data_IF_355135078137
#
_entry.id   IF_355135078137
#
_cell.length_a   1.000
_cell.length_b   1.000
_cell.length_c   1.000
_cell.angle_alpha   90.00
_cell.angle_beta   90.00
_cell.angle_gamma   90.00
#
_symmetry.space_group_name_H-M   'P 1'
#
loop_
_entity.id
_entity.type
_entity.pdbx_description
1 polymer ?
#
# COMPACT_ATOMS: atom_id res chain seq x y z
N UNK A 1 75.47 3.69 17.23
CA UNK A 1 75.19 4.96 16.31
C UNK A 1 74.71 4.22 15.05
N UNK A 2 73.46 5.64 15.24
CA UNK A 2 72.58 5.54 14.07
C UNK A 2 71.22 4.64 13.39
N UNK A 3 70.16 4.74 14.48
CA UNK A 3 69.01 5.93 13.83
C UNK A 3 68.92 5.66 12.70
N UNK A 4 67.62 4.56 12.57
CA UNK A 4 66.19 5.52 11.62
C UNK A 4 65.29 5.28 12.03
N UNK A 5 64.61 6.54 12.70
CA UNK A 5 63.28 6.18 12.69
C UNK A 5 62.60 6.94 11.54
N UNK A 6 61.63 6.56 11.02
CA UNK A 6 61.01 6.97 9.79
C UNK A 6 59.88 6.68 9.85
N UNK A 7 59.25 7.30 10.88
CA UNK A 7 57.59 7.14 10.72
C UNK A 7 56.90 7.78 9.71
N UNK A 8 56.51 7.32 8.76
CA UNK A 8 55.55 7.61 7.73
C UNK A 8 54.24 7.44 8.50
N UNK A 9 53.63 9.11 8.79
CA UNK A 9 52.36 9.11 8.72
C UNK A 9 51.45 9.20 7.07
N UNK A 10 51.15 7.80 6.71
CA UNK A 10 50.64 8.08 5.57
C UNK A 10 48.95 8.40 5.92
N UNK A 11 48.75 9.98 6.44
CA UNK A 11 47.09 9.97 6.36
C UNK A 11 46.22 9.58 5.38
N UNK A 12 45.61 7.89 5.40
CA UNK A 12 44.65 7.74 4.31
C UNK A 12 43.52 8.70 4.18
N UNK A 13 43.29 9.40 3.34
CA UNK A 13 42.09 10.49 3.39
C UNK A 13 41.02 9.55 2.26
N UNK A 14 40.36 8.68 2.98
CA UNK A 14 39.71 7.87 2.98
C UNK A 14 38.05 9.21 1.91
N UNK A 15 38.85 9.27 0.58
CA UNK A 15 37.42 9.92 -0.50
C UNK A 15 36.60 9.32 -0.20
N UNK A 16 35.17 9.91 0.28
CA UNK A 16 33.89 9.22 0.83
C UNK A 16 33.43 8.39 -0.96
N UNK A 17 33.45 7.73 -1.89
CA UNK A 17 33.21 7.66 -2.94
C UNK A 17 31.77 7.16 -2.85
N UNK A 18 30.67 8.40 -2.36
CA UNK A 18 29.29 8.20 -2.42
C UNK A 18 28.58 8.40 -4.34
N UNK A 19 29.34 7.43 -4.59
CA UNK A 19 28.92 7.21 -6.37
C UNK A 19 28.68 5.98 -6.52
N UNK A 20 27.93 5.03 -6.30
CA UNK A 20 28.33 3.40 -6.31
C UNK A 20 26.67 3.42 -6.69
N UNK A 21 25.41 4.25 -6.51
CA UNK A 21 23.91 3.88 -7.14
C UNK A 21 23.77 4.98 -7.58
N UNK A 22 24.08 5.73 -8.31
CA UNK A 22 23.48 6.41 -9.74
C UNK A 22 22.89 5.62 -10.83
N UNK A 23 21.17 5.53 -10.05
CA UNK A 23 20.37 4.64 -11.22
C UNK A 23 20.97 4.99 -12.81
N UNK A 24 21.16 3.82 -13.54
CA UNK A 24 21.57 4.04 -14.71
C UNK A 24 20.36 5.00 -15.66
N UNK A 25 21.29 5.64 -16.59
CA UNK A 25 20.32 6.66 -17.03
C UNK A 25 18.85 5.12 -18.35
N UNK A 26 17.63 6.05 -17.72
CA UNK A 26 16.88 5.11 -18.51
C UNK A 26 16.87 5.44 -19.92
N UNK A 27 16.46 4.68 -20.79
CA UNK A 27 16.42 4.48 -22.34
C UNK A 27 15.55 5.96 -22.58
N UNK A 28 15.76 6.65 -23.64
CA UNK A 28 14.74 7.65 -23.95
C UNK A 28 13.23 7.97 -24.36
N UNK A 29 12.87 6.32 -25.05
CA UNK A 29 11.72 5.74 -25.69
C UNK A 29 10.76 5.72 -23.92
N UNK A 30 11.22 5.21 -22.56
CA UNK A 30 10.36 5.03 -22.01
C UNK A 30 10.32 6.27 -21.34
N UNK A 31 10.92 7.06 -21.01
CA UNK A 31 10.73 8.89 -20.94
C UNK A 31 9.60 9.60 -21.81
N UNK A 32 9.77 9.24 -22.93
CA UNK A 32 8.86 9.83 -23.98
C UNK A 32 7.39 9.02 -23.98
N UNK A 33 7.56 7.60 -23.34
CA UNK A 33 6.25 7.16 -23.14
C UNK A 33 5.56 7.53 -21.98
N UNK A 34 6.52 8.12 -21.04
CA UNK A 34 5.87 8.32 -19.15
C UNK A 34 5.40 9.73 -19.98
N UNK A 35 6.06 10.47 -20.70
CA UNK A 35 5.59 11.80 -20.78
C UNK A 35 4.69 11.98 -21.31
N UNK A 36 4.11 10.73 -22.56
CA UNK A 36 3.12 10.91 -23.41
C UNK A 36 1.54 10.40 -22.49
N UNK A 37 1.99 9.66 -21.54
CA UNK A 37 1.43 8.77 -20.54
C UNK A 37 0.54 10.04 -19.31
N UNK A 38 1.17 11.08 -19.17
CA UNK A 38 0.98 11.74 -18.03
C UNK A 38 0.46 12.96 -18.83
N UNK A 39 0.93 13.61 -20.32
CA UNK A 39 0.03 14.47 -21.18
C UNK A 39 -1.37 14.07 -20.84
N UNK A 40 -1.49 12.52 -21.33
CA UNK A 40 -2.65 11.60 -21.47
C UNK A 40 -3.69 12.52 -20.02
N UNK A 41 -3.01 12.11 -18.93
CA UNK A 41 -3.83 12.41 -17.83
C UNK A 41 -4.01 13.78 -16.97
N UNK A 42 -3.34 14.55 -17.48
CA UNK A 42 -3.58 16.40 -17.31
C UNK A 42 -4.02 17.08 -18.49
N UNK A 43 -4.12 16.86 -19.90
CA UNK A 43 -5.05 16.88 -20.76
C UNK A 43 -6.27 17.27 -20.59
N UNK A 44 -6.97 16.27 -20.36
CA UNK A 44 -8.18 16.80 -19.82
C UNK A 44 -8.45 17.59 -18.46
N UNK A 45 -7.60 17.41 -17.52
CA UNK A 45 -7.71 18.17 -16.71
C UNK A 45 -7.75 20.21 -16.71
N UNK A 46 -6.99 20.36 -17.88
CA UNK A 46 -6.48 21.83 -18.39
C UNK A 46 -7.28 22.15 -18.77
N UNK A 47 -7.70 21.18 -20.06
CA UNK A 47 -9.39 21.27 -21.04
C UNK A 47 -10.53 21.79 -19.68
N UNK A 48 -10.43 21.38 -19.25
CA UNK A 48 -11.87 21.19 -18.11
C UNK A 48 -11.89 22.65 -16.99
N UNK A 49 -10.42 23.06 -17.09
CA UNK A 49 -9.92 24.40 -16.44
C UNK A 49 -9.85 25.27 -17.19
N UNK A 50 -9.89 25.21 -18.79
CA UNK A 50 -10.18 26.48 -19.94
C UNK A 50 -11.51 26.45 -19.81
N UNK A 51 -12.70 25.97 -19.50
CA UNK A 51 -14.08 25.95 -19.85
C UNK A 51 -15.02 26.72 -18.45
N UNK A 52 -14.20 26.74 -17.29
CA UNK A 52 -14.57 27.27 -16.38
C UNK A 52 -14.60 28.90 -16.04
N UNK A 53 -15.84 28.68 -15.72
CA UNK A 53 -16.71 30.09 -15.63
C UNK A 53 -15.79 30.70 -14.65
N UNK A 54 -14.59 30.93 -14.11
CA UNK A 54 -13.99 31.40 -13.28
C UNK A 54 -14.71 32.91 -12.40
N UNK A 55 -15.16 33.37 -12.90
CA UNK A 55 -15.65 35.39 -12.21
C UNK A 55 -17.09 34.41 -11.55
N UNK A 56 -17.66 33.43 -12.32
CA UNK A 56 -18.64 32.51 -11.32
C UNK A 56 -18.58 31.52 -10.47
N UNK A 57 -17.69 31.55 -9.85
CA UNK A 57 -17.39 30.12 -9.04
C UNK A 57 -18.03 30.73 -7.56
N UNK A 58 -17.70 32.04 -7.46
CA UNK A 58 -17.88 32.17 -5.92
C UNK A 58 -19.79 32.19 -5.68
N UNK A 59 -19.92 33.06 -6.90
CA UNK A 59 -21.58 32.61 -6.63
C UNK A 59 -22.25 31.28 -6.84
N UNK A 60 -21.68 30.65 -7.76
CA UNK A 60 -22.19 28.67 -7.66
C UNK A 60 -22.04 28.18 -6.65
N UNK A 61 -20.87 28.65 -5.59
CA UNK A 61 -20.69 28.09 -4.56
C UNK A 61 -21.20 28.52 -3.22
N UNK A 62 -21.99 29.68 -3.49
CA UNK A 62 -22.66 30.41 -2.50
C UNK A 62 -23.92 29.71 -2.80
N UNK A 63 -24.80 29.15 -3.67
CA UNK A 63 -25.77 28.56 -4.33
C UNK A 63 -26.26 27.28 -2.40
N UNK A 64 -27.05 27.43 -2.30
CA UNK A 64 -27.83 26.60 -0.92
C UNK A 64 -27.64 24.93 -1.61
N UNK A 65 -27.72 24.47 -3.23
CA UNK A 65 -27.45 23.37 -3.50
C UNK A 65 -26.19 23.11 -3.23
N UNK A 66 -25.08 24.03 -4.04
CA UNK A 66 -23.49 23.38 -3.63
C UNK A 66 -23.53 23.29 -2.67
N UNK A 67 -24.01 24.14 -1.54
CA UNK A 67 -22.92 23.84 -0.33
C UNK A 67 -23.26 22.64 0.48
N UNK A 68 -25.14 22.12 0.44
CA UNK A 68 -25.50 20.82 0.56
C UNK A 68 -25.11 19.81 0.24
N UNK A 69 -24.62 19.96 -1.05
CA UNK A 69 -24.06 18.60 -1.80
C UNK A 69 -22.54 18.22 -0.99
N UNK A 70 -21.99 19.59 -1.10
CA UNK A 70 -20.49 19.52 -0.76
C UNK A 70 -20.33 19.24 0.83
N UNK A 71 -21.22 19.63 2.13
CA UNK A 71 -21.46 19.41 3.16
C UNK A 71 -21.74 18.25 2.97
N UNK A 72 -22.55 17.65 2.63
CA UNK A 72 -23.13 16.04 3.25
C UNK A 72 -22.09 15.05 2.02
N UNK A 73 -21.80 15.23 0.94
CA UNK A 73 -19.88 14.55 0.78
C UNK A 73 -19.25 14.32 1.39
N UNK A 74 -18.32 15.54 2.16
CA UNK A 74 -17.32 15.74 3.30
C UNK A 74 -17.85 14.74 4.38
N UNK A 75 -19.25 15.04 4.75
CA UNK A 75 -19.66 14.25 5.76
C UNK A 75 -19.82 12.86 5.40
N UNK A 76 -20.78 12.68 4.51
CA UNK A 76 -20.69 11.18 3.98
C UNK A 76 -19.16 10.67 4.25
N UNK A 77 -18.19 11.09 3.36
CA UNK A 77 -17.39 10.22 3.44
C UNK A 77 -16.46 10.46 4.46
N UNK A 78 -16.25 11.67 5.43
CA UNK A 78 -15.49 11.20 6.72
C UNK A 78 -16.38 9.69 7.46
N UNK A 79 -17.31 9.58 7.43
CA UNK A 79 -18.18 8.53 7.75
C UNK A 79 -17.19 7.50 7.20
N UNK A 80 -17.55 7.26 6.43
CA UNK A 80 -17.28 6.03 5.51
C UNK A 80 -15.88 5.56 5.44
N UNK A 81 -15.01 6.64 5.53
CA UNK A 81 -13.45 5.97 6.05
C UNK A 81 -13.14 5.96 7.38
N UNK A 82 -13.93 6.58 8.23
CA UNK A 82 -13.76 5.70 9.51
C UNK A 82 -14.41 4.74 9.72
N UNK A 83 -15.86 4.06 8.60
CA UNK A 83 -15.79 2.93 8.64
C UNK A 83 -14.98 1.86 8.61
N UNK A 84 -14.46 2.76 7.13
CA UNK A 84 -13.29 1.32 6.63
C UNK A 84 -12.35 1.27 7.42
N UNK A 85 -11.75 2.10 7.84
CA UNK A 85 -10.68 2.00 8.92
C UNK A 85 -10.74 0.91 10.16
N UNK A 86 -11.89 1.18 10.26
CA UNK A 86 -12.75 0.11 11.62
C UNK A 86 -12.76 -1.28 11.19
N UNK A 87 -13.60 -1.35 9.72
CA UNK A 87 -13.72 -2.53 9.22
C UNK A 87 -11.94 -3.27 8.64
N UNK A 88 -11.72 -2.04 7.62
CA UNK A 88 -10.46 -2.57 7.15
C UNK A 88 -9.27 -2.76 7.37
N UNK A 89 -8.90 -2.70 8.34
CA UNK A 89 -8.04 -2.91 9.73
C UNK A 89 -7.59 -4.41 9.96
N UNK A 90 -9.16 -4.81 10.82
CA UNK A 90 -9.04 -6.57 10.74
C UNK A 90 -9.07 -6.95 9.46
N UNK A 91 -9.28 -6.87 8.64
CA UNK A 91 -9.64 -7.97 7.25
C UNK A 91 -8.53 -7.42 6.74
N UNK A 92 -7.82 -6.85 6.61
CA UNK A 92 -6.17 -6.65 6.15
C UNK A 92 -5.43 -7.54 6.70
N UNK A 93 -5.48 -7.43 8.20
CA UNK A 93 -4.68 -8.25 9.36
C UNK A 93 -5.17 -9.34 8.83
N UNK A 94 -6.55 -9.91 8.62
CA UNK A 94 -6.76 -11.37 8.59
C UNK A 94 -6.29 -11.85 7.27
N UNK A 95 -6.23 -11.31 6.10
CA UNK A 95 -5.39 -11.76 4.87
C UNK A 95 -4.17 -11.57 4.60
N UNK A 96 -3.43 -11.04 5.34
CA UNK A 96 -2.08 -10.92 5.59
C UNK A 96 -1.35 -12.11 6.44
N UNK A 97 -2.16 -12.92 6.85
CA UNK A 97 -1.97 -14.33 7.44
C UNK A 97 -2.25 -15.43 6.85
N UNK A 98 -1.25 -16.42 6.13
CA UNK A 98 -1.71 -17.82 5.64
C UNK A 98 -2.47 -18.38 6.06
N UNK A 99 -3.77 -18.72 5.77
CA UNK A 99 -4.57 -19.76 6.43
C UNK A 99 -5.64 -20.28 5.52
N UNK A 100 -6.04 -21.39 5.30
CA UNK A 100 -7.06 -22.51 4.78
C UNK A 100 -8.66 -21.33 4.21
N UNK A 101 -8.43 -21.02 2.80
CA UNK A 101 -9.59 -19.78 2.59
C UNK A 101 -9.19 -18.53 2.42
N UNK A 102 -7.87 -18.32 2.82
CA UNK A 102 -7.87 -16.56 2.58
C UNK A 102 -7.54 -16.16 1.29
N UNK A 103 -7.68 -17.17 0.49
CA UNK A 103 -7.60 -16.95 -1.16
C UNK A 103 -8.99 -16.38 -1.55
N UNK A 104 -10.49 -17.30 -1.05
CA UNK A 104 -11.52 -16.49 -1.21
C UNK A 104 -12.14 -15.95 -0.87
N UNK A 105 -11.76 -15.26 0.46
CA UNK A 105 -11.64 -14.09 1.19
C UNK A 105 -11.14 -12.74 0.44
N UNK A 106 -10.35 -13.01 -0.11
CA UNK A 106 -9.40 -12.52 -0.85
C UNK A 106 -10.03 -11.46 -2.11
N UNK A 107 -10.63 -12.96 -2.82
CA UNK A 107 -11.57 -12.32 -3.97
C UNK A 107 -12.78 -11.98 -3.30
N UNK A 108 -13.62 -12.02 -2.43
CA UNK A 108 -14.69 -11.62 -1.91
C UNK A 108 -14.46 -9.94 -1.70
N UNK A 109 -13.04 -9.49 -1.01
CA UNK A 109 -13.15 -8.39 -0.79
C UNK A 109 -12.81 -7.44 -2.14
N UNK A 110 -11.96 -8.23 -2.94
CA UNK A 110 -11.82 -7.25 -4.47
C UNK A 110 -12.94 -7.37 -5.11
N UNK A 111 -13.71 -8.09 -5.37
CA UNK A 111 -15.13 -8.20 -5.73
C UNK A 111 -15.79 -6.91 -6.19
N UNK A 112 -16.09 -6.30 -5.19
CA UNK A 112 -16.44 -4.62 -5.46
C UNK A 112 -15.86 -3.96 -6.43
N UNK A 113 -14.27 -4.16 -6.95
CA UNK A 113 -13.80 -3.19 -7.63
C UNK A 113 -13.83 -3.93 -8.97
N UNK A 114 -14.13 -5.22 -9.23
CA UNK A 114 -14.65 -5.28 -10.30
C UNK A 114 -16.07 -5.16 -10.98
N UNK A 115 -16.73 -4.53 -10.04
CA UNK A 115 -18.21 -4.56 -10.73
C UNK A 115 -18.32 -3.11 -11.14
N UNK A 116 -19.52 -2.55 -12.11
CA UNK A 116 -19.74 -1.68 -12.42
C UNK A 116 -20.48 -1.04 -11.22
N UNK A 117 -20.40 0.62 -11.27
CA UNK A 117 -20.59 1.21 -10.12
C UNK A 117 -21.89 1.27 -9.63
N UNK A 118 -23.03 0.94 -10.75
CA UNK A 118 -24.26 0.78 -11.06
C UNK A 118 -24.75 -0.56 -10.60
N UNK A 119 -23.65 -1.43 -11.07
CA UNK A 119 -24.62 -3.05 -10.66
C UNK A 119 -23.96 -2.96 -9.19
N UNK A 120 -22.93 -2.75 -8.28
CA UNK A 120 -22.84 -2.23 -7.26
C UNK A 120 -23.85 -1.85 -6.57
N UNK A 121 -24.59 -0.66 -6.77
CA UNK A 121 -25.67 -0.31 -6.51
C UNK A 121 -27.10 -0.87 -6.16
N UNK A 122 -27.59 -1.62 -7.16
CA UNK A 122 -28.12 -2.62 -7.46
C UNK A 122 -28.12 -3.59 -6.73
N UNK A 123 -26.99 -4.17 -6.34
CA UNK A 123 -26.61 -5.54 -4.95
C UNK A 123 -27.34 -4.72 -4.17
N UNK A 124 -26.19 -3.55 -3.77
CA UNK A 124 -26.58 -2.61 -2.44
C UNK A 124 -28.47 -2.68 -2.19
N UNK A 125 -29.33 -2.11 -3.12
CA UNK A 125 -30.76 -2.03 -3.29
C UNK A 125 -31.63 -3.53 -3.38
N UNK A 126 -30.85 -4.51 -3.74
CA UNK A 126 -31.40 -5.96 -3.50
C UNK A 126 -31.35 -6.49 -1.98
N UNK A 127 -30.51 -5.81 -1.45
CA UNK A 127 -30.19 -6.60 0.16
C UNK A 127 -31.01 -5.56 0.85
N UNK A 128 -30.55 -4.41 1.13
CA UNK A 128 -30.69 -3.50 1.73
C UNK A 128 -32.29 -2.37 1.49
N UNK A 129 -32.41 -2.42 0.05
CA UNK A 129 -33.86 -1.77 -0.16
C UNK A 129 -35.37 -2.12 0.62
N UNK A 130 -36.34 -1.94 0.23
CA UNK A 130 -37.98 -1.76 1.26
C UNK A 130 -38.05 -3.15 0.79
N UNK A 131 -37.84 -3.56 -0.06
CA UNK A 131 -38.41 -5.32 -0.52
C UNK A 131 -37.22 -6.25 -0.56
N UNK A 132 -36.38 -5.63 -0.36
CA UNK A 132 -34.93 -6.09 -0.20
C UNK A 132 -34.42 -7.78 0.92
N UNK A 133 -34.02 -8.55 0.81
CA UNK A 133 -33.45 -9.58 1.43
C UNK A 133 -33.22 -9.20 3.05
N UNK A 134 -32.78 -8.60 3.57
CA UNK A 134 -32.46 -7.63 4.89
C UNK A 134 -33.28 -6.57 5.25
N UNK A 135 -33.23 -5.73 3.97
CA UNK A 135 -34.40 -4.59 3.91
C UNK A 135 -35.77 -4.75 4.72
N UNK A 136 -36.59 -5.90 3.87
CA UNK A 136 -37.61 -5.76 4.49
C UNK A 136 -38.12 -5.81 5.94
N UNK A 137 -37.26 -6.95 6.75
CA UNK A 137 -36.98 -7.08 7.75
C UNK A 137 -37.04 -5.79 9.12
N UNK A 138 -35.87 -5.16 8.02
CA UNK A 138 -35.28 -3.72 8.70
C UNK A 138 -36.67 -2.67 8.60
N UNK A 139 -37.36 -2.75 7.37
CA UNK A 139 -38.38 -1.66 7.08
C UNK A 139 -39.43 -2.28 7.91
N UNK A 140 -39.92 -3.54 8.22
CA UNK A 140 -41.12 -3.87 9.06
C UNK A 140 -40.82 -3.23 10.70
N UNK A 141 -39.05 -2.98 10.85
CA UNK A 141 -38.76 -2.39 12.01
C UNK A 141 -39.03 -0.95 12.03
N UNK A 142 -39.28 -0.58 10.90
CA UNK A 142 -39.07 0.90 11.22
C UNK A 142 -38.31 1.72 10.96
N UNK A 143 -37.06 0.84 10.11
CA UNK A 143 -35.95 1.27 10.02
C UNK A 143 -35.76 1.29 8.03
N UNK A 144 -35.98 2.24 7.74
CA UNK A 144 -35.35 2.34 6.29
C UNK A 144 -34.00 2.55 6.03
N UNK A 145 -33.29 2.34 5.19
CA UNK A 145 -31.75 2.12 4.91
C UNK A 145 -32.12 3.05 3.36
N UNK A 146 -32.42 2.73 2.37
CA UNK A 146 -32.53 3.10 0.86
C UNK A 146 -32.83 4.37 1.11
N UNK A 147 -32.68 5.18 0.31
CA UNK A 147 -32.81 6.54 -0.17
C UNK A 147 -32.58 7.16 0.96
N UNK A 148 -32.09 7.33 1.90
CA UNK A 148 -31.47 8.16 3.27
C UNK A 148 -30.01 8.47 3.07
N UNK A 149 -29.24 9.09 3.98
CA UNK A 149 -28.21 9.08 4.12
C UNK A 149 -27.12 8.24 4.51
N UNK A 150 -27.78 7.58 5.23
CA UNK A 150 -27.11 5.79 6.10
C UNK A 150 -26.54 5.03 4.35
N UNK A 151 -27.72 5.13 3.10
CA UNK A 151 -27.52 4.38 1.93
C UNK A 151 -26.42 5.25 1.45
N UNK A 152 -25.89 6.66 1.06
CA UNK A 152 -24.61 7.42 1.12
C UNK A 152 -23.25 6.32 1.89
N UNK A 153 -23.36 6.27 2.84
CA UNK A 153 -22.33 5.87 3.19
C UNK A 153 -22.06 4.83 3.02
N UNK A 154 -23.37 3.88 3.03
CA UNK A 154 -23.23 2.37 3.07
C UNK A 154 -22.38 2.24 1.24
N UNK A 155 -23.00 3.04 0.44
CA UNK A 155 -22.54 2.81 -1.48
C UNK A 155 -21.38 3.36 -0.97
N UNK A 156 -20.50 4.37 -0.67
CA UNK A 156 -19.12 5.11 -0.15
C UNK A 156 -18.38 3.68 0.35
N UNK A 157 -18.63 3.40 1.25
CA UNK A 157 -17.56 2.20 2.30
C UNK A 157 -17.84 0.66 1.49
N UNK A 158 -18.95 0.34 0.71
CA UNK A 158 -18.83 -0.76 0.09
C UNK A 158 -17.79 -1.19 -1.27
N UNK A 159 -17.72 0.39 -1.82
CA UNK A 159 -16.74 0.79 -2.56
C UNK A 159 -15.30 1.51 -2.29
N UNK A 160 -15.07 1.74 -1.41
CA UNK A 160 -13.74 2.47 -1.01
C UNK A 160 -13.14 1.65 0.20
N UNK A 161 -13.94 0.66 0.68
CA UNK A 161 -12.71 -0.87 1.80
C UNK A 161 -11.81 -1.25 0.88
N UNK A 162 -12.02 -2.11 -0.59
CA UNK A 162 -10.89 -2.95 -1.06
C UNK A 162 -9.94 -2.38 -1.13
N UNK A 163 -9.57 -0.59 -1.42
CA UNK A 163 -8.61 -0.05 -1.52
C UNK A 163 -8.18 0.39 -0.37
N UNK A 164 -8.82 0.86 0.67
CA UNK A 164 -7.72 0.17 2.35
C UNK A 164 -7.37 -1.44 2.26
N UNK A 165 -8.24 -1.69 2.61
CA UNK A 165 -7.42 -3.25 2.76
C UNK A 165 -6.35 -4.06 1.82
N UNK A 166 -6.41 -3.64 0.49
CA UNK A 166 -5.01 -4.29 -0.49
C UNK A 166 -4.01 -3.55 -0.14
N UNK A 167 -4.09 -2.19 0.12
CA UNK A 167 -2.92 -1.20 -0.09
C UNK A 167 -2.25 -1.50 1.72
N UNK A 168 -3.15 -1.87 2.97
CA UNK A 168 -2.81 -2.25 4.11
C UNK A 168 -2.15 -3.45 4.01
N UNK A 169 -3.05 -4.76 3.54
CA UNK A 169 -2.34 -5.73 3.41
C UNK A 169 -1.65 -6.35 2.68
N UNK A 170 -0.89 -5.36 1.53
CA UNK A 170 0.61 -5.79 0.27
C UNK A 170 1.52 -4.76 1.69
N UNK A 171 1.39 -4.00 2.28
CA UNK A 171 2.55 -3.01 3.36
C UNK A 171 2.75 -4.36 4.39
N UNK A 172 1.53 -5.31 5.00
CA UNK A 172 1.63 -6.09 6.07
C UNK A 172 2.19 -7.37 5.50
N UNK A 173 2.16 -7.82 4.70
CA UNK A 173 2.99 -8.95 3.75
C UNK A 173 4.51 -8.63 3.48
N UNK A 174 4.71 -7.38 2.90
CA UNK A 174 5.80 -7.33 2.70
C UNK A 174 7.04 -6.42 3.68
N UNK A 175 6.27 -6.82 4.82
CA UNK A 175 7.77 -7.16 6.24
C UNK A 175 8.22 -7.74 6.96
N UNK A 176 9.09 -7.94 7.37
CA UNK A 176 9.29 -8.97 8.29
C UNK A 176 8.68 -8.92 9.63
N UNK A 177 8.20 -10.40 10.09
CA UNK A 177 7.48 -11.02 10.93
C UNK A 177 8.37 -10.93 12.33
N UNK A 178 9.95 -10.91 11.76
CA UNK A 178 10.95 -11.43 13.14
C UNK A 178 10.55 -10.52 13.90
N UNK A 179 10.11 -8.59 14.18
CA UNK A 179 10.38 -8.23 15.37
C UNK A 179 8.45 -8.40 16.22
N UNK A 180 7.81 -9.37 15.60
CA UNK A 180 6.60 -9.80 16.26
C UNK A 180 6.76 -11.23 16.84
N UNK A 181 7.71 -12.08 16.10
CA UNK A 181 8.11 -13.16 16.97
C UNK A 181 8.76 -13.30 18.01
N UNK A 182 9.81 -12.14 18.12
CA UNK A 182 10.56 -12.04 19.19
C UNK A 182 10.17 -11.44 20.13
N UNK A 183 9.02 -10.28 20.04
CA UNK A 183 8.04 -9.80 20.94
C UNK A 183 7.21 -10.66 21.95
N UNK A 184 7.16 -12.01 21.33
CA UNK A 184 5.72 -13.10 21.28
C UNK A 184 6.64 -14.25 21.79
N UNK A 185 8.10 -14.79 21.86
CA UNK A 185 9.21 -15.08 22.70
C UNK A 185 9.19 -14.74 24.07
N UNK A 186 9.13 -12.97 24.02
CA UNK A 186 9.56 -12.42 25.34
C UNK A 186 8.09 -12.49 26.18
N UNK A 187 7.55 -13.10 25.97
CA UNK A 187 6.02 -13.37 26.58
C UNK A 187 5.04 -11.68 26.23
N UNK A 188 5.51 -10.87 25.27
CA UNK A 188 4.08 -9.93 24.76
C UNK A 188 3.05 -10.96 24.62
N UNK A 189 1.95 -10.14 24.78
CA UNK A 189 0.36 -11.02 24.39
C UNK A 189 0.38 -10.06 23.12
N UNK A 190 -0.66 -10.85 22.40
CA UNK A 190 -1.04 -10.31 21.23
C UNK A 190 -1.58 -9.12 21.02
N UNK A 191 -2.56 -8.83 21.89
CA UNK A 191 -2.43 -6.98 21.90
C UNK A 191 -1.62 -6.15 21.92
N UNK A 192 -0.88 -6.07 23.05
CA UNK A 192 0.36 -5.72 23.27
C UNK A 192 1.66 -5.62 21.97
N UNK A 193 1.62 -6.87 20.90
CA UNK A 193 2.30 -6.48 19.87
C UNK A 193 1.37 -6.04 18.87
N UNK A 194 0.39 -6.55 18.55
CA UNK A 194 -0.90 -5.23 17.58
C UNK A 194 -0.49 -4.07 17.75
N UNK A 195 -0.74 -3.12 19.43
CA UNK A 195 -0.13 -2.13 19.21
C UNK A 195 0.80 -1.46 19.02
N UNK A 196 1.85 -1.83 19.66
CA UNK A 196 3.13 -1.45 19.87
C UNK A 196 4.01 -1.75 18.98
N UNK A 197 4.37 -2.47 17.97
CA UNK A 197 4.86 -3.16 16.96
C UNK A 197 3.97 -2.99 15.70
N UNK A 198 3.09 -3.53 14.96
CA UNK A 198 1.91 -4.04 13.90
C UNK A 198 1.46 -2.47 13.64
N UNK A 199 0.72 -1.88 14.60
CA UNK A 199 0.07 -0.63 14.36
C UNK A 199 1.11 0.16 13.65
N UNK A 200 2.57 0.96 14.62
CA UNK A 200 2.90 1.62 14.35
C UNK A 200 3.80 1.33 13.17
N UNK A 201 4.17 0.38 12.60
CA UNK A 201 5.11 -0.05 11.75
C UNK A 201 4.35 -0.38 10.60
N UNK A 202 2.79 0.06 10.20
CA UNK A 202 1.93 -0.23 9.27
C UNK A 202 1.22 1.34 9.22
N UNK A 203 1.27 2.50 9.80
CA UNK A 203 0.78 3.57 9.89
C UNK A 203 0.94 4.25 8.77
N UNK A 204 2.61 4.69 8.16
CA UNK A 204 2.24 4.75 6.94
C UNK A 204 1.75 4.37 6.01
N UNK A 205 1.46 3.08 5.86
CA UNK A 205 -0.17 2.00 4.85
C UNK A 205 -1.12 2.61 4.81
N UNK A 206 -1.19 2.44 6.39
CA UNK A 206 -2.40 2.79 6.59
C UNK A 206 -3.07 4.44 6.16
N UNK A 207 -2.08 5.47 6.88
CA UNK A 207 -2.17 6.77 6.10
C UNK A 207 -2.78 6.99 4.70
N UNK A 208 -2.02 6.16 4.13
CA UNK A 208 -1.94 6.34 2.29
C UNK A 208 -3.64 5.54 1.71
N UNK A 209 -3.40 4.19 2.60
CA UNK A 209 -4.80 3.19 1.99
C UNK A 209 -6.12 4.44 2.70
N UNK A 210 -6.15 4.92 3.80
CA UNK A 210 -7.24 5.63 4.00
C UNK A 210 -7.25 7.07 2.86
N UNK A 211 -6.20 7.34 3.30
CA UNK A 211 -6.57 8.74 2.00
C UNK A 211 -7.01 7.94 0.66
N UNK A 212 -6.36 7.02 -0.04
CA UNK A 212 -6.96 6.67 -1.09
C UNK A 212 -8.77 6.17 -1.29
N UNK A 213 -8.71 5.68 0.54
CA UNK A 213 -10.06 4.92 0.54
C UNK A 213 -11.16 6.28 0.31
N UNK A 214 -10.15 7.48 0.85
CA UNK A 214 -11.42 8.80 1.21
C UNK A 214 -11.62 9.46 -0.31
N UNK A 215 -10.78 9.96 -0.90
CA UNK A 215 -10.54 10.17 -2.43
C UNK A 215 -11.62 8.96 -3.06
N UNK A 216 -11.66 7.59 -3.10
CA UNK A 216 -12.34 7.31 -4.17
C UNK A 216 -14.10 7.53 -3.38
N UNK A 217 -14.19 7.49 -1.97
CA UNK A 217 -15.32 7.98 -1.46
C UNK A 217 -16.47 9.11 -1.94
N UNK A 218 -15.20 10.24 -1.69
CA UNK A 218 -15.49 11.60 -2.68
C UNK A 218 -16.17 11.65 -4.13
N UNK A 219 -15.38 10.46 -4.73
CA UNK A 219 -15.45 10.53 -6.43
C UNK A 219 -17.20 9.30 -6.50
N UNK A 220 -17.43 8.92 -5.49
CA UNK A 220 -18.58 7.96 -5.22
C UNK A 220 -19.74 8.53 -6.00
N UNK A 221 -20.71 7.89 -7.32
CA UNK A 221 -21.54 8.22 -7.93
C UNK A 221 -22.11 7.36 -8.39
N UNK A 222 -22.25 6.29 -9.37
CA UNK A 222 -22.62 5.35 -9.36
C UNK A 222 -23.63 4.21 -8.99
N UNK A 223 -22.90 3.55 -7.64
CA UNK A 223 -23.69 3.04 -6.40
C UNK A 223 -24.57 3.82 -5.67
N UNK A 224 -24.27 5.08 -5.39
CA UNK A 224 -25.07 5.92 -4.99
C UNK A 224 -26.69 6.34 -5.41
N UNK A 225 -26.29 6.55 -6.63
CA UNK A 225 -27.51 7.52 -7.55
C UNK A 225 -28.40 5.96 -7.12
N UNK A 226 -28.37 4.70 -7.80
CA UNK A 226 -28.74 4.05 -7.77
C UNK A 226 -29.80 3.06 -6.51
N UNK A 227 -28.52 3.35 -5.03
CA UNK A 227 -29.39 3.02 -3.97
C UNK A 227 -29.63 3.93 -2.96
N UNK A 228 -28.97 4.85 -3.31
CA UNK A 228 -29.11 6.24 -2.19
C UNK A 228 -30.70 7.48 -2.77
N UNK A 229 -30.37 7.33 -4.91
CA UNK A 229 -30.74 8.56 -5.55
C UNK A 229 -30.50 9.57 -5.17
N UNK A 230 -30.81 10.72 -5.39
CA UNK A 230 -30.83 12.02 -5.84
C UNK A 230 -31.85 12.85 -4.77
N UNK A 231 -31.91 13.55 -3.70
CA UNK A 231 -32.25 14.28 -3.09
C UNK A 231 -31.54 15.05 -2.13
N UNK A 232 -31.89 16.28 -2.30
CA UNK A 232 -31.22 17.67 -2.06
C UNK A 232 -31.47 17.53 -0.24
N UNK A 233 -30.09 17.70 -0.06
CA UNK A 233 -29.60 17.98 1.57
C UNK A 233 -29.47 16.36 2.30
N UNK A 234 -30.12 15.49 1.64
CA UNK A 234 -30.63 14.15 1.89
C UNK A 234 -29.22 13.16 1.65
N UNK A 235 -29.48 12.87 0.46
CA UNK A 235 -28.43 12.23 -0.36
C UNK A 235 -27.20 12.55 -1.55
N UNK A 236 -27.87 13.51 -2.10
CA UNK A 236 -27.41 14.27 -3.05
C UNK A 236 -25.76 14.70 -2.55
N UNK A 237 -24.90 13.97 -3.34
CA UNK A 237 -23.66 14.18 -2.90
C UNK A 237 -22.91 14.81 -4.32
N UNK A 238 -21.94 15.75 -4.14
CA UNK A 238 -21.29 16.76 -5.01
C UNK A 238 -21.07 15.85 -6.37
N UNK A 239 -20.75 14.85 -6.68
CA UNK A 239 -21.34 14.09 -8.40
C UNK A 239 -22.26 14.02 -8.40
N UNK A 240 -23.19 13.72 -7.83
CA UNK A 240 -24.73 13.99 -8.05
C UNK A 240 -25.44 15.50 -8.70
N UNK A 241 -24.80 16.42 -7.93
CA UNK A 241 -25.13 17.25 -8.13
C UNK A 241 -24.30 18.05 -9.37
N UNK A 242 -23.01 17.62 -9.65
CA UNK A 242 -22.55 17.89 -10.85
C UNK A 242 -23.13 17.55 -12.07
N UNK A 243 -23.19 15.82 -12.08
CA UNK A 243 -24.35 15.53 -12.74
C UNK A 243 -25.50 16.08 -13.40
N UNK A 244 -26.44 16.14 -11.99
CA UNK A 244 -27.61 17.31 -12.28
C UNK A 244 -27.35 18.68 -13.12
N UNK A 245 -26.53 19.53 -12.16
CA UNK A 245 -25.95 20.87 -13.37
C UNK A 245 -25.82 20.24 -14.51
N UNK A 246 -25.00 19.35 -15.15
CA UNK A 246 -24.48 19.70 -16.40
C UNK A 246 -25.90 19.39 -17.67
N UNK A 247 -26.73 18.82 -16.86
CA UNK A 247 -28.36 19.07 -17.72
C UNK A 247 -28.99 19.82 -17.96
N UNK A 248 -28.95 20.91 -16.50
CA UNK A 248 -29.46 22.39 -17.22
C UNK A 248 -28.51 23.58 -16.76
N UNK A 249 -27.43 23.69 -16.66
CA UNK A 249 -25.97 24.92 -16.48
C UNK A 249 -24.33 23.92 -16.68
N UNK A 250 -24.27 24.18 -17.97
CA UNK A 250 -22.96 23.54 -18.26
C UNK A 250 -21.52 24.42 -17.61
N UNK A 251 -22.01 25.65 -16.92
CA UNK A 251 -21.42 26.17 -16.38
C UNK A 251 -20.98 26.14 -15.34
N UNK A 252 -21.51 25.69 -14.46
CA UNK A 252 -22.11 25.34 -13.28
C UNK A 252 -21.40 24.35 -13.08
N UNK A 253 -21.82 23.39 -14.19
CA UNK A 253 -21.29 22.11 -13.71
C UNK A 253 -19.79 21.89 -13.77
N UNK A 254 -19.15 22.42 -14.68
CA UNK A 254 -17.96 22.55 -14.72
C UNK A 254 -17.05 23.14 -13.40
N UNK A 255 -17.41 24.20 -12.79
CA UNK A 255 -17.04 25.07 -11.78
C UNK A 255 -17.06 24.22 -10.64
N UNK A 256 -18.33 23.12 -10.18
CA UNK A 256 -18.13 22.55 -9.22
C UNK A 256 -17.45 20.96 -9.44
N UNK A 257 -17.13 20.37 -11.05
CA UNK A 257 -16.41 19.36 -11.10
C UNK A 257 -14.93 19.74 -10.89
N UNK A 258 -15.16 21.23 -11.23
CA UNK A 258 -13.40 21.77 -10.51
C UNK A 258 -13.24 21.70 -9.53
N UNK A 259 -13.94 22.04 -8.19
CA UNK A 259 -14.00 21.74 -6.91
C UNK A 259 -13.86 20.63 -6.54
N UNK A 260 -14.30 19.48 -7.03
CA UNK A 260 -14.08 18.67 -6.73
C UNK A 260 -12.88 17.45 -6.78
N UNK A 261 -12.14 17.65 -8.12
CA UNK A 261 -11.20 17.64 -8.51
C UNK A 261 -9.71 18.21 -7.27
N UNK A 262 -10.05 19.65 -7.37
CA UNK A 262 -9.11 20.49 -5.78
C UNK A 262 -9.18 19.62 -4.50
N UNK A 263 -10.56 19.01 -4.25
CA UNK A 263 -10.64 18.63 -3.07
C UNK A 263 -9.93 17.30 -3.21
N UNK A 264 -10.04 16.64 -4.01
CA UNK A 264 -10.02 15.32 -4.47
C UNK A 264 -8.39 14.85 -4.31
N UNK A 265 -7.71 16.18 -5.02
CA UNK A 265 -6.36 16.47 -5.70
C UNK A 265 -6.20 16.62 -3.60
N UNK A 266 -6.27 17.82 -2.74
CA UNK A 266 -6.08 17.97 -1.77
C UNK A 266 -5.91 16.83 -0.92
N UNK A 267 -6.97 16.21 -0.69
CA UNK A 267 -7.36 14.38 -0.37
C UNK A 267 -5.72 13.82 -0.75
N UNK A 268 -5.52 13.56 -2.01
CA UNK A 268 -4.45 12.67 -2.38
C UNK A 268 -3.20 13.06 -1.79
N UNK A 269 -3.25 14.57 -2.05
CA UNK A 269 -1.43 15.11 -1.96
C UNK A 269 -1.30 15.28 0.00
N UNK A 270 -2.31 15.50 0.89
CA UNK A 270 -2.01 15.07 1.63
C UNK A 270 -1.64 13.67 2.83
N UNK A 271 -1.73 12.56 1.48
CA UNK A 271 -1.35 11.53 1.71
C UNK A 271 0.69 11.28 1.43
N UNK A 272 0.31 11.67 0.18
CA UNK A 272 1.78 11.76 -0.02
C UNK A 272 2.62 12.91 0.42
N UNK A 273 2.28 13.71 1.43
CA UNK A 273 3.23 14.74 2.19
C UNK A 273 3.45 14.09 3.80
N UNK A 274 3.56 12.59 4.27
CA UNK A 274 4.31 12.30 5.16
C UNK A 274 5.53 12.38 5.18
N UNK A 275 6.21 13.01 5.86
CA UNK A 275 7.91 13.02 6.06
C UNK A 275 8.40 11.33 5.54
N UNK A 276 9.27 11.64 4.47
CA UNK A 276 9.74 10.88 4.14
C UNK A 276 10.79 9.51 5.43
N UNK A 277 10.38 8.64 6.17
CA UNK A 277 11.36 7.81 6.83
C UNK A 277 12.56 7.69 6.10
N UNK A 278 13.52 8.73 6.25
CA UNK A 278 14.56 8.80 5.77
C UNK A 278 15.77 9.09 6.85
N UNK A 279 15.15 9.41 8.18
CA UNK A 279 15.76 9.22 9.20
C UNK A 279 16.01 8.17 9.89
N UNK A 280 15.95 6.97 9.59
CA UNK A 280 16.16 5.73 10.14
C UNK A 280 16.90 4.81 9.39
N UNK A 281 17.27 5.65 8.38
CA UNK A 281 18.18 4.48 7.59
C UNK A 281 19.86 4.86 8.14
N UNK A 282 19.30 6.72 8.56
CA UNK A 282 20.72 7.02 9.15
C UNK A 282 21.76 6.93 10.14
N UNK A 283 20.93 5.82 11.16
CA UNK A 283 21.80 5.37 12.44
C UNK A 283 22.01 3.84 11.90
N UNK A 284 22.29 3.34 11.11
CA UNK A 284 22.40 2.07 11.07
C UNK A 284 24.23 2.23 11.09
N UNK A 285 24.90 2.17 11.97
CA UNK A 285 26.02 1.61 12.09
C UNK A 285 26.59 1.00 11.08
N UNK A 286 27.98 1.69 10.62
CA UNK A 286 28.36 0.85 9.39
C UNK A 286 28.87 -0.14 9.31
N UNK A 287 28.14 -1.19 8.74
CA UNK A 287 28.87 -2.40 8.90
C UNK A 287 29.98 -2.63 8.93
N UNK A 288 30.64 -2.56 9.94
CA UNK A 288 32.28 -3.00 10.12
C UNK A 288 31.88 -4.92 9.12
N UNK A 289 32.30 -4.22 8.03
CA UNK A 289 33.10 -5.48 6.93
C UNK A 289 34.45 -6.15 7.85
N UNK A 290 34.48 -6.88 8.80
CA UNK A 290 35.78 -7.56 9.65
C UNK A 290 35.77 -8.12 7.71
N UNK A 291 36.93 -6.98 7.55
CA UNK A 291 38.11 -8.04 6.86
C UNK A 291 38.63 -8.67 7.11
N UNK A 292 38.05 -10.52 6.76
CA UNK A 292 38.86 -11.44 6.49
C UNK A 292 39.87 -11.41 5.78
N UNK A 293 41.43 -10.70 6.16
CA UNK A 293 42.46 -10.24 5.25
C UNK A 293 43.31 -10.14 6.83
N UNK A 294 43.43 -10.79 8.13
CA UNK A 294 44.16 -10.56 8.82
C UNK A 294 45.34 -11.66 8.52
N UNK A 295 46.05 -12.10 8.07
CA UNK A 295 47.24 -13.31 8.50
C UNK A 295 47.74 -12.58 10.11
N UNK A 296 47.25 -12.77 10.94
CA UNK A 296 47.36 -12.56 12.27
C UNK A 296 48.26 -13.66 12.81
N UNK A 297 49.39 -13.54 13.37
CA UNK A 297 50.26 -14.57 13.93
C UNK A 297 49.82 -14.71 15.31
N UNK A 298 49.02 -16.00 15.50
CA UNK A 298 48.87 -16.22 16.94
C UNK A 298 49.93 -16.79 17.44
N UNK A 299 50.58 -16.32 18.24
CA UNK A 299 51.18 -16.63 19.60
C UNK A 299 50.30 -17.54 20.34
N UNK A 300 50.22 -18.85 20.38
CA UNK A 300 49.62 -19.41 21.40
C UNK A 300 50.65 -19.70 22.70
N UNK A 301 50.03 -18.39 23.70
CA UNK A 301 50.54 -18.67 25.00
C UNK A 301 49.45 -19.97 25.70
N UNK A 302 50.03 -20.89 26.08
CA UNK A 302 49.54 -22.71 26.59
C UNK A 302 48.95 -22.21 27.31
N UNK A 303 48.33 -23.22 26.82
CA UNK A 303 47.03 -23.65 28.20
C UNK A 303 47.42 -25.34 27.68
N UNK A 304 47.63 -26.39 28.44
CA UNK A 304 47.41 -27.98 28.21
C UNK A 304 46.32 -28.75 28.12
N UNK A 305 47.01 -29.33 26.72
CA UNK A 305 46.67 -30.60 26.11
C UNK A 305 45.11 -31.03 27.03
N UNK A 306 44.14 -31.58 26.27
CA UNK A 306 43.63 -32.73 26.18
C UNK A 306 43.90 -33.98 24.99
N UNK A 307 43.63 -34.97 25.46
CA UNK A 307 44.62 -35.88 24.40
C UNK A 307 43.36 -36.31 23.43
N UNK A 308 43.00 -35.81 22.08
CA UNK A 308 42.34 -36.54 21.83
C UNK A 308 42.64 -35.75 20.10
N UNK A 309 43.64 -35.46 19.53
CA UNK A 309 44.50 -34.54 18.23
C UNK A 309 45.02 -35.29 17.78
N UNK A 310 45.65 -36.72 17.70
CA UNK A 310 46.61 -37.89 17.36
C UNK A 310 46.28 -38.48 16.32
N UNK A 311 45.49 -38.59 15.45
CA UNK A 311 45.14 -39.73 14.73
C UNK A 311 44.24 -39.05 13.13
N UNK A 312 44.78 -37.75 12.41
CA UNK A 312 44.44 -37.87 11.81
C UNK A 312 45.67 -37.46 10.05
N UNK A 313 47.03 -37.25 10.47
CA UNK A 313 48.17 -37.13 9.68
C UNK A 313 49.21 -38.06 9.81
N UNK A 314 48.83 -38.98 9.22
CA UNK A 314 49.48 -39.91 8.54
C UNK A 314 48.94 -40.77 7.50
N UNK A 315 49.28 -40.38 6.29
CA UNK A 315 49.01 -41.42 5.31
C UNK A 315 48.51 -40.47 3.62
N UNK A 316 48.76 -39.75 2.71
CA UNK A 316 48.96 -39.26 1.88
C UNK A 316 50.23 -39.83 0.97
N UNK A 317 50.49 -41.11 0.41
CA UNK A 317 51.53 -41.25 -0.46
C UNK A 317 50.66 -40.87 -1.86
N UNK A 318 51.90 -39.95 -2.46
CA UNK A 318 51.84 -39.55 -4.13
C UNK A 318 52.13 -40.76 -4.73
N UNK A 319 50.98 -41.75 -4.94
CA UNK A 319 51.22 -42.42 -6.58
C UNK A 319 50.09 -43.64 -6.56
N UNK A 320 49.10 -43.94 -7.05
CA UNK A 320 48.78 -44.86 -7.47
C UNK A 320 47.00 -44.20 -8.09
N UNK A 321 46.76 -44.36 -9.35
CA UNK A 321 45.71 -44.89 -10.65
C UNK A 321 44.38 -45.09 -9.61
N UNK A 322 43.74 -43.75 -10.19
CA UNK A 322 42.28 -43.66 -10.64
C UNK A 322 41.38 -45.06 -11.24
N UNK A 323 40.26 -45.85 -10.17
CA UNK A 323 38.93 -46.16 -11.24
C UNK A 323 37.92 -45.82 -11.17
N UNK A 324 37.40 -45.35 -12.21
CA UNK A 324 35.38 -45.67 -12.38
C UNK A 324 34.95 -45.47 -11.52
N UNK A 325 33.76 -44.49 -12.32
CA UNK A 325 32.54 -44.16 -11.51
C UNK A 325 31.62 -45.28 -11.12
N UNK A 326 31.62 -45.09 -9.65
CA UNK A 326 29.98 -44.94 -9.26
C UNK A 326 29.04 -44.21 -8.54
N UNK A 327 27.77 -43.90 -9.45
CA UNK A 327 26.46 -43.50 -9.18
C UNK A 327 25.81 -43.30 -8.18
N UNK A 328 25.93 -42.18 -7.07
CA UNK A 328 25.30 -42.01 -6.24
C UNK A 328 24.18 -41.53 -6.95
N UNK A 329 22.77 -42.21 -6.98
CA UNK A 329 21.82 -41.33 -7.15
C UNK A 329 20.74 -41.04 -5.72
N UNK A 330 20.65 -39.80 -5.64
CA UNK A 330 19.84 -38.89 -4.40
C UNK A 330 18.58 -38.86 -4.83
N UNK A 331 17.74 -39.47 -4.48
CA UNK A 331 16.73 -39.35 -4.74
C UNK A 331 16.33 -37.91 -4.18
N UNK A 332 15.55 -36.36 -4.62
CA UNK A 332 15.34 -35.57 -4.75
C UNK A 332 14.01 -34.93 -5.34
N UNK A 333 13.01 -35.37 -5.04
CA UNK A 333 11.53 -35.13 -5.11
C UNK A 333 11.58 -33.87 -6.13
N UNK A 334 10.59 -34.74 -7.13
CA UNK A 334 10.23 -33.69 -8.46
C UNK A 334 9.61 -31.91 -8.03
N UNK A 335 10.21 -31.21 -8.93
CA UNK A 335 9.36 -30.49 -9.28
C UNK A 335 9.98 -29.59 -10.64
N UNK A 336 9.48 -29.86 -11.76
CA UNK A 336 9.69 -29.47 -13.03
C UNK A 336 9.88 -28.22 -13.25
N UNK A 337 10.57 -27.30 -13.45
CA UNK A 337 10.89 -25.72 -13.89
C UNK A 337 11.34 -26.26 -15.57
N UNK A 338 10.46 -25.96 -16.32
CA UNK A 338 10.68 -25.84 -17.43
C UNK A 338 11.03 -24.37 -18.65
N UNK A 339 12.26 -24.55 -18.50
CA UNK A 339 12.97 -23.11 -19.07
C UNK A 339 12.60 -23.59 -20.43
N UNK A 340 12.26 -22.57 -20.65
CA UNK A 340 11.81 -22.08 -22.68
C UNK A 340 12.85 -22.00 -22.77
N UNK A 341 13.61 -22.14 -24.10
CA UNK A 341 14.82 -21.27 -24.97
C UNK A 341 14.02 -20.92 -26.32
N UNK A 342 14.12 -19.91 -26.86
CA UNK A 342 13.94 -19.62 -28.07
C UNK A 342 15.05 -19.25 -28.70
N UNK A 343 14.80 -20.38 -30.40
CA UNK A 343 15.87 -20.27 -31.52
C UNK A 343 15.37 -18.94 -31.88
#
# INVERSE_FOLDING_TARGET
MNECSGAVHGTISVKTRRRLFDPAPMPMWIVILAVVGICVLVLPLVGMGNEVPWARIPAIMASPEAQDALWLSVRTCVIATVIDVFLGVPIALLLARDWNGVAAVRVLVLLPLSLPPVVAGLALLATFGRRGMIGASLHAAGISIAFSTAAVVMAQVYVSLPFLVTALESSIRTRSWKLEQTAAALGAGPWRVLRTITMPTVASALGRGTALAAARCLGEFGATITFAGSLQSVTRTMPLQVYLARETDSDTAMALGLVLVVVGAIVAGLTQWQPSQRSWRRNEPPLVEEGLTGQGNYELAGTRGTPYEQHVCEQSDPGKDLPEQSSITTNLGTSAVTVWSPQ
#
